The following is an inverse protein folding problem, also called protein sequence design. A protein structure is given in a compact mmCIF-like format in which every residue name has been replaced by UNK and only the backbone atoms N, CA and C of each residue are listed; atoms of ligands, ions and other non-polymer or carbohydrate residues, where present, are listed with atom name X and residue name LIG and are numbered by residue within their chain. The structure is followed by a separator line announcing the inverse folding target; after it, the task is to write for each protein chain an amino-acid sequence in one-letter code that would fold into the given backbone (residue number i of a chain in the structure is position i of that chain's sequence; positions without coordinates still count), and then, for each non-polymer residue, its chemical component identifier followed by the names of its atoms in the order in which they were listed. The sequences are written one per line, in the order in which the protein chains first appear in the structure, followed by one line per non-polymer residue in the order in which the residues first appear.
data_IF_441205291879
#
_entry.id   IF_441205291879
#
_cell.length_a   1.000
_cell.length_b   1.000
_cell.length_c   1.000
_cell.angle_alpha   90.00
_cell.angle_beta   90.00
_cell.angle_gamma   90.00
#
_symmetry.space_group_name_H-M   'P 1'
#
loop_
_entity.id
_entity.type
_entity.pdbx_description
1 polymer ?
#
# COMPACT_ATOMS: atom_id res chain seq x y z
N UNK A 1 1.77 12.34 19.90
CA UNK A 1 -0.18 12.58 19.65
C UNK A 1 0.52 12.38 18.42
N UNK A 2 -0.97 12.14 17.84
CA UNK A 2 -1.23 12.00 16.33
C UNK A 2 -1.07 13.22 15.83
N UNK A 3 -0.14 13.26 15.04
CA UNK A 3 -0.22 14.76 13.86
C UNK A 3 -0.75 14.52 13.15
N UNK A 4 -0.53 15.37 12.26
CA UNK A 4 -1.13 15.21 10.90
C UNK A 4 -0.09 14.92 10.00
N UNK A 5 0.78 14.94 10.53
CA UNK A 5 2.16 14.36 9.69
C UNK A 5 2.41 12.94 10.27
N UNK A 6 1.63 12.56 11.33
CA UNK A 6 1.63 11.06 11.33
C UNK A 6 0.80 9.94 11.06
N UNK A 7 -0.18 11.13 10.66
CA UNK A 7 -1.63 10.41 9.97
C UNK A 7 -1.69 10.58 8.33
N UNK A 8 -0.50 11.09 7.74
CA UNK A 8 0.21 11.59 6.53
C UNK A 8 0.79 10.08 6.46
N UNK A 9 1.97 9.79 7.04
CA UNK A 9 2.86 8.78 6.87
C UNK A 9 1.52 7.64 6.97
N UNK A 10 0.43 7.52 8.20
CA UNK A 10 0.02 6.26 8.32
C UNK A 10 -1.06 6.10 6.79
N UNK A 11 -0.91 6.70 6.14
CA UNK A 11 -2.14 7.09 4.89
C UNK A 11 -0.89 6.91 3.79
N UNK A 12 0.50 7.27 3.58
CA UNK A 12 1.21 6.83 2.50
C UNK A 12 1.61 5.67 2.77
N UNK A 13 1.73 4.99 3.89
CA UNK A 13 2.02 3.70 4.18
C UNK A 13 0.65 2.62 3.74
N UNK A 14 -0.40 2.79 3.43
CA UNK A 14 -1.33 2.64 3.39
C UNK A 14 -1.56 2.32 2.21
N UNK A 15 -1.27 3.42 1.46
CA UNK A 15 -1.06 3.43 -0.42
C UNK A 15 0.07 2.49 -1.59
N UNK A 16 1.05 2.28 -0.14
CA UNK A 16 2.04 1.42 -0.82
C UNK A 16 2.17 -0.21 -0.36
N UNK A 17 1.15 0.06 0.51
CA UNK A 17 0.97 -1.62 0.90
C UNK A 17 0.03 -1.74 -0.28
N UNK A 18 -0.74 -1.74 -0.37
CA UNK A 18 -2.26 -1.58 -1.47
C UNK A 18 -1.60 -1.37 -3.05
N UNK A 19 -0.68 -1.12 -3.21
CA UNK A 19 -0.19 -0.73 -4.54
C UNK A 19 1.29 -2.15 -4.54
N UNK A 20 1.36 -2.70 -3.22
CA UNK A 20 2.71 -3.68 -3.81
C UNK A 20 1.43 -5.15 -3.47
N UNK A 21 0.55 -5.02 -3.38
CA UNK A 21 -0.61 -5.88 -2.92
C UNK A 21 -1.28 -6.39 -4.18
N UNK A 22 -1.52 -5.03 -5.26
CA UNK A 22 -2.32 -5.44 -6.11
C UNK A 22 -0.85 -5.97 -7.43
N UNK A 23 -0.13 -5.43 -7.15
CA UNK A 23 1.11 -5.49 -8.22
C UNK A 23 1.22 -7.36 -7.85
N UNK A 24 1.26 -7.60 -6.77
CA UNK A 24 1.29 -9.21 -6.46
C UNK A 24 0.35 -9.66 -6.81
N UNK A 25 -0.98 -9.50 -7.20
CA UNK A 25 -1.80 -10.34 -7.23
C UNK A 25 -1.99 -10.62 -9.20
N UNK A 26 -1.37 -9.17 -9.81
CA UNK A 26 -1.11 -9.18 -11.08
C UNK A 26 -0.75 -10.02 -11.53
N UNK A 27 0.94 -9.62 -10.76
CA UNK A 27 1.92 -10.81 -11.34
C UNK A 27 0.99 -13.19 -10.99
N UNK A 28 0.10 -13.05 -10.09
CA UNK A 28 0.35 -14.26 -9.76
C UNK A 28 -1.22 -14.81 -11.16
N UNK A 29 -1.79 -13.62 -11.12
CA UNK A 29 -2.85 -13.92 -12.54
C UNK A 29 -2.13 -13.91 -13.68
N UNK A 30 -1.35 -13.34 -14.30
CA UNK A 30 -0.52 -13.37 -15.52
C UNK A 30 0.39 -15.16 -15.41
N UNK A 31 0.82 -15.24 -14.00
CA UNK A 31 1.38 -16.68 -14.14
C UNK A 31 0.56 -17.73 -14.34
N UNK A 32 -0.43 -17.71 -14.01
CA UNK A 32 -1.60 -18.63 -13.95
C UNK A 32 -2.12 -18.42 -15.51
#
# INVERSE_FOLDING_TARGET
MVSKLDSALSFQQQALTLRAYRQQVLAANIAN
#
